data_IF_303067411721
#
_entry.id   IF_303067411721
#
_cell.length_a   1.000
_cell.length_b   1.000
_cell.length_c   1.000
_cell.angle_alpha   90.00
_cell.angle_beta   90.00
_cell.angle_gamma   90.00
#
_symmetry.space_group_name_H-M   'P 1'
#
loop_
_entity.id
_entity.type
_entity.pdbx_description
1 polymer ?
#
# COMPACT_ATOMS: atom_id res chain seq x y z
N UNK A 1 -4.18 17.00 14.65
CA UNK A 1 -4.38 16.15 14.00
C UNK A 1 -3.97 14.75 13.65
N UNK A 2 -4.81 13.81 13.90
CA UNK A 2 -4.30 12.63 13.54
C UNK A 2 -3.67 11.99 11.96
N UNK A 3 -2.27 12.21 12.07
CA UNK A 3 -1.61 11.88 10.71
C UNK A 3 -0.41 10.55 11.04
N UNK A 4 -0.51 10.12 9.31
CA UNK A 4 0.40 8.81 9.66
C UNK A 4 1.14 8.79 7.65
N UNK A 5 2.64 9.03 7.68
CA UNK A 5 3.60 8.61 6.79
C UNK A 5 4.41 7.38 6.71
N UNK A 6 3.84 6.40 6.21
CA UNK A 6 4.94 5.48 6.72
C UNK A 6 5.49 4.70 5.15
N UNK A 7 6.05 4.21 5.54
CA UNK A 7 7.73 3.60 4.55
C UNK A 7 7.75 2.15 4.07
N UNK A 8 7.85 1.63 3.23
CA UNK A 8 7.56 0.34 2.87
C UNK A 8 9.28 -0.29 2.83
N UNK A 9 9.06 -1.65 3.35
CA UNK A 9 10.53 -1.91 3.06
C UNK A 9 9.85 -3.90 3.00
N UNK A 10 10.80 -4.66 2.18
CA UNK A 10 10.57 -6.06 2.07
C UNK A 10 11.51 -7.17 3.01
N UNK A 11 10.48 -7.81 4.07
CA UNK A 11 10.75 -8.46 4.80
C UNK A 11 10.14 -9.72 4.99
N UNK A 12 10.53 -10.94 4.91
CA UNK A 12 10.52 -12.49 4.96
C UNK A 12 9.20 -12.71 3.75
N UNK A 13 9.97 -11.90 2.21
CA UNK A 13 9.19 -12.31 1.26
C UNK A 13 8.01 -11.16 1.15
N UNK A 14 7.49 -10.19 1.97
CA UNK A 14 6.31 -9.16 2.35
C UNK A 14 6.80 -8.11 2.57
N UNK A 15 6.00 -7.06 1.85
CA UNK A 15 5.98 -5.89 1.65
C UNK A 15 5.35 -5.37 3.74
N UNK A 16 6.31 -4.62 4.36
CA UNK A 16 6.59 -4.20 5.60
C UNK A 16 6.37 -2.63 5.95
N UNK A 17 5.07 -1.90 6.21
CA UNK A 17 5.09 -0.95 6.62
C UNK A 17 6.13 -0.43 7.76
N UNK A 18 7.10 0.18 7.95
CA UNK A 18 7.82 1.07 8.83
C UNK A 18 7.00 2.57 9.17
N UNK A 19 6.99 3.08 10.53
CA UNK A 19 6.97 4.63 11.11
C UNK A 19 8.33 5.55 11.63
N UNK A 20 9.51 4.48 11.99
CA UNK A 20 10.46 5.11 12.53
C UNK A 20 12.07 4.71 11.21
N UNK A 21 11.49 5.31 10.16
CA UNK A 21 12.30 5.09 9.12
C UNK A 21 12.56 6.76 8.29
N UNK A 22 13.64 7.23 7.75
CA UNK A 22 13.62 7.95 6.45
C UNK A 22 12.37 9.41 6.96
N UNK A 23 11.26 9.55 5.96
CA UNK A 23 10.42 10.61 6.58
C UNK A 23 9.31 10.24 6.71
N UNK A 24 8.92 8.62 7.17
CA UNK A 24 7.93 7.94 8.15
C UNK A 24 7.34 8.42 9.73
N UNK A 25 6.48 8.74 9.65
CA UNK A 25 6.10 8.76 11.25
C UNK A 25 4.64 8.98 11.35
N UNK A 26 4.02 8.43 12.93
CA UNK A 26 3.03 8.61 13.31
C UNK A 26 2.84 9.87 14.19
N UNK A 27 1.42 10.25 14.09
CA UNK A 27 1.11 11.56 14.74
C UNK A 27 -0.52 11.65 15.25
N UNK A 28 -0.73 12.22 16.45
CA UNK A 28 -1.81 12.54 17.16
C UNK A 28 -2.40 11.27 17.48
N UNK A 29 -1.73 9.97 17.45
CA UNK A 29 -3.20 9.01 17.70
C UNK A 29 -3.04 7.48 17.03
N UNK A 30 -2.37 7.71 15.87
CA UNK A 30 -2.00 7.16 14.99
C UNK A 30 -1.31 5.72 15.09
N UNK A 31 -1.37 4.53 15.11
CA UNK A 31 -0.52 3.53 15.80
C UNK A 31 -0.40 2.81 14.24
N UNK A 32 0.79 1.89 14.48
CA UNK A 32 1.08 0.74 13.47
C UNK A 32 1.25 -0.30 14.34
N UNK A 33 0.21 -1.53 13.61
CA UNK A 33 0.87 -2.60 14.55
C UNK A 33 0.02 -4.03 13.15
N UNK A 34 1.56 -4.81 13.83
CA UNK A 34 1.98 -5.90 12.81
C UNK A 34 1.68 -5.36 10.98
N UNK A 35 2.34 -4.34 10.68
CA UNK A 35 2.28 -3.41 9.20
C UNK A 35 0.79 -2.96 9.15
N UNK A 36 -0.02 -2.80 10.19
CA UNK A 36 -1.64 -1.93 9.95
C UNK A 36 -1.80 -1.35 10.33
N UNK A 37 -2.60 -0.09 9.78
CA UNK A 37 -2.69 1.47 10.13
C UNK A 37 -3.99 1.32 11.14
N UNK A 38 -3.92 1.68 12.37
CA UNK A 38 -4.78 1.78 12.96
C UNK A 38 -5.80 3.34 13.19
N UNK A 39 -6.82 3.89 12.81
CA UNK A 39 -7.26 5.08 13.23
C UNK A 39 -7.79 5.19 14.66
N UNK A 40 -7.53 6.12 14.94
CA UNK A 40 -7.27 6.79 16.33
C UNK A 40 -8.62 7.23 16.97
N UNK A 41 -9.60 7.82 15.74
CA UNK A 41 -11.04 8.65 16.11
C UNK A 41 -12.05 8.78 14.47
N UNK A 42 -13.11 8.47 15.17
CA UNK A 42 -14.47 9.02 13.80
C UNK A 42 -14.08 10.19 13.09
N UNK A 43 -13.69 10.07 11.95
CA UNK A 43 -13.53 11.52 10.62
C UNK A 43 -13.73 11.00 9.38
N UNK A 44 -13.43 12.24 8.43
CA UNK A 44 -12.91 11.85 7.74
C UNK A 44 -11.35 11.77 7.26
N UNK A 45 -11.23 10.68 6.64
CA UNK A 45 -9.36 10.47 6.65
C UNK A 45 -9.12 11.05 4.97
N UNK A 46 -8.33 11.57 4.77
CA UNK A 46 -7.73 11.15 3.16
C UNK A 46 -6.37 9.98 3.26
N UNK A 47 -6.88 8.88 2.56
CA UNK A 47 -5.84 7.82 2.53
C UNK A 47 -4.90 7.75 0.91
N UNK A 48 -3.99 7.81 1.51
CA UNK A 48 -3.13 7.69 -0.14
C UNK A 48 -2.30 6.43 0.13
N UNK A 49 -1.71 5.95 -1.36
CA UNK A 49 -0.61 4.73 -1.16
C UNK A 49 0.09 5.11 -2.47
N UNK A 50 1.09 4.22 -2.38
CA UNK A 50 1.91 4.16 -3.72
C UNK A 50 2.77 3.02 -3.52
N UNK A 51 2.60 2.23 -4.42
CA UNK A 51 3.52 0.85 -4.63
C UNK A 51 4.74 1.45 -6.16
N UNK A 52 5.58 0.81 -6.42
CA UNK A 52 6.54 0.92 -7.90
C UNK A 52 6.77 -0.75 -8.02
N UNK A 53 5.93 -0.99 -8.84
CA UNK A 53 6.78 -2.70 -8.88
C UNK A 53 7.21 -2.36 -10.28
N UNK A 54 8.52 -3.48 -10.24
CA UNK A 54 9.62 -3.83 -11.12
C UNK A 54 9.75 -5.04 -11.59
N UNK A 55 10.32 -5.36 -12.42
CA UNK A 55 10.41 -6.57 -13.00
C UNK A 55 11.99 -6.69 -14.11
N UNK A 56 12.46 -7.63 -14.37
CA UNK A 56 13.50 -7.97 -15.31
C UNK A 56 12.95 -8.73 -16.79
N UNK A 57 11.81 -8.04 -17.51
CA UNK A 57 11.27 -8.67 -18.17
C UNK A 57 9.99 -9.35 -17.94
N UNK A 58 9.69 -10.54 -18.94
CA UNK A 58 8.44 -10.93 -18.66
C UNK A 58 8.08 -12.09 -19.23
N UNK A 59 8.08 -13.48 -18.80
CA UNK A 59 7.61 -14.60 -19.81
C UNK A 59 5.71 -14.76 -20.16
N UNK A 60 5.10 -14.41 -20.69
CA UNK A 60 3.65 -13.79 -21.15
C UNK A 60 3.29 -12.77 -20.35
N UNK A 61 2.09 -12.90 -20.23
CA UNK A 61 1.69 -11.47 -19.62
C UNK A 61 1.32 -11.50 -18.05
N UNK A 62 1.90 -10.54 -17.76
CA UNK A 62 2.51 -9.63 -16.26
C UNK A 62 1.07 -8.74 -15.95
N UNK A 63 0.12 -9.33 -15.20
CA UNK A 63 -0.95 -8.38 -14.33
C UNK A 63 -0.35 -8.03 -12.82
N UNK A 64 -0.67 -6.83 -12.30
CA UNK A 64 -0.09 -5.99 -11.32
C UNK A 64 -1.38 -5.99 -10.63
N UNK A 65 -1.42 -5.70 -8.76
CA UNK A 65 -2.56 -5.32 -8.60
C UNK A 65 -2.47 -4.67 -6.73
N UNK A 66 -2.96 -3.30 -6.58
CA UNK A 66 -2.47 -3.05 -4.88
C UNK A 66 -3.63 -2.73 -4.76
N UNK A 67 -3.78 -3.70 -3.63
CA UNK A 67 -5.05 -3.21 -2.84
C UNK A 67 -4.85 -2.55 -1.47
N UNK A 68 -5.89 -1.50 -0.99
CA UNK A 68 -6.12 -0.86 0.72
C UNK A 68 -7.20 -1.76 0.91
N UNK A 69 -7.38 -2.04 2.14
CA UNK A 69 -8.57 -2.75 2.58
C UNK A 69 -8.98 -2.09 3.87
N UNK A 70 -10.16 -2.30 4.31
CA UNK A 70 -10.64 -1.50 5.66
C UNK A 70 -11.26 -2.51 6.56
N UNK A 71 -10.61 -3.23 7.47
CA UNK A 71 -11.11 -3.86 8.62
C UNK A 71 -11.91 -3.19 9.70
N UNK A 72 -13.11 -3.10 10.06
CA UNK A 72 -14.02 -2.79 11.24
C UNK A 72 -14.50 -3.47 12.01
N UNK A 73 -14.44 -2.88 13.55
CA UNK A 73 -15.64 -3.50 14.54
C UNK A 73 -16.92 -3.70 13.82
N UNK A 74 -17.12 -2.73 13.15
CA UNK A 74 -18.88 -2.79 13.07
C UNK A 74 -19.14 -3.78 12.03
N UNK A 75 -18.24 -3.75 11.07
CA UNK A 75 -18.53 -5.24 10.17
C UNK A 75 -17.12 -5.97 10.14
N UNK A 76 -16.91 -6.66 10.77
CA UNK A 76 -15.54 -7.23 11.30
C UNK A 76 -15.35 -8.70 9.82
N UNK A 77 -14.91 -8.04 8.34
CA UNK A 77 -14.63 -8.45 7.36
C UNK A 77 -13.64 -7.60 6.40
N UNK A 78 -13.10 -7.81 6.22
CA UNK A 78 -12.06 -6.43 5.29
C UNK A 78 -12.47 -6.63 4.32
N UNK A 79 -12.74 -5.21 3.48
CA UNK A 79 -13.45 -4.61 2.86
C UNK A 79 -12.39 -3.71 1.91
N UNK A 80 -12.38 -3.83 0.43
CA UNK A 80 -11.69 -3.12 -0.40
C UNK A 80 -12.17 -1.91 -0.38
N UNK A 81 -11.23 -0.85 0.11
CA UNK A 81 -11.10 0.84 -0.04
C UNK A 81 -10.83 1.24 -1.10
N UNK A 82 -9.91 0.90 -2.13
CA UNK A 82 -9.04 1.78 -2.95
C UNK A 82 -8.26 0.39 -3.40
N UNK A 83 -8.67 -0.07 -5.06
CA UNK A 83 -7.67 -1.12 -6.12
C UNK A 83 -7.74 -0.69 -6.90
N UNK A 84 -5.99 -0.70 -7.62
CA UNK A 84 -6.24 -0.43 -9.07
C UNK A 84 -5.38 -1.92 -9.20
N UNK A 85 -5.64 -1.89 -10.93
CA UNK A 85 -4.30 -2.89 -11.29
C UNK A 85 -3.99 -2.23 -13.04
N UNK A 86 -2.51 -2.71 -13.38
CA UNK A 86 -1.81 -2.47 -14.37
C UNK A 86 -1.13 -3.95 -15.09
N UNK A 87 -1.03 -3.71 -16.31
CA UNK A 87 -0.93 -4.81 -17.23
C UNK A 87 1.17 -4.53 -17.30
N UNK A 88 1.86 -4.92 -17.19
CA UNK A 88 3.45 -4.71 -17.33
C UNK A 88 3.66 -5.68 -18.54
N UNK A 89 3.27 -6.32 -18.74
CA UNK A 89 3.16 -7.10 -20.25
C UNK A 89 2.26 -8.35 -20.72
N UNK A 90 2.09 -7.95 -21.97
CA UNK A 90 0.59 -8.35 -22.21
C UNK A 90 0.98 -9.74 -22.61
N UNK A 91 1.93 -10.02 -23.04
CA UNK A 91 2.57 -11.83 -23.54
C UNK A 91 2.42 -11.55 -24.80
N UNK A 92 2.01 -10.91 -25.93
CA UNK A 92 1.92 -10.79 -27.19
C UNK A 92 3.82 -10.82 -27.76
N UNK A 93 4.72 -10.66 -27.02
CA UNK A 93 6.06 -10.40 -27.45
C UNK A 93 6.57 -10.32 -26.22
N UNK A 94 8.01 -11.77 -26.06
CA UNK A 94 8.78 -11.77 -25.26
C UNK A 94 9.59 -10.23 -24.40
N UNK A 95 8.97 -9.98 -23.60
CA UNK A 95 10.07 -8.75 -23.04
C UNK A 95 11.21 -8.96 -22.30
N UNK A 96 12.20 -8.67 -22.49
CA UNK A 96 13.40 -8.89 -22.08
C UNK A 96 14.00 -7.82 -21.46
N UNK A 97 13.44 -6.59 -21.78
CA UNK A 97 13.62 -5.74 -20.86
C UNK A 97 13.78 -5.02 -19.53
N UNK A 98 13.65 -4.78 -18.46
CA UNK A 98 13.37 -4.03 -17.25
C UNK A 98 12.10 -3.10 -17.60
N UNK A 99 11.59 -3.19 -16.14
CA UNK A 99 10.58 -2.44 -16.58
C UNK A 99 10.24 -1.89 -15.00
N UNK A 100 9.67 -1.10 -15.07
CA UNK A 100 8.69 -0.46 -13.03
C UNK A 100 7.44 0.16 -13.84
N UNK A 101 6.63 0.11 -12.80
CA UNK A 101 4.84 0.02 -13.16
C UNK A 101 4.78 1.19 -11.65
N UNK A 102 4.59 2.63 -11.38
CA UNK A 102 4.14 2.66 -10.21
C UNK A 102 2.37 2.57 -10.03
N UNK A 103 1.65 2.03 -9.11
CA UNK A 103 0.64 2.24 -8.55
C UNK A 103 0.49 3.53 -7.40
N UNK A 104 -0.39 4.70 -7.91
CA UNK A 104 -0.44 5.42 -6.98
C UNK A 104 -2.56 5.48 -6.79
N UNK A 105 -2.69 5.17 -5.76
CA UNK A 105 -4.35 5.28 -5.14
C UNK A 105 -4.76 6.29 -4.12
N UNK A 106 -5.88 7.01 -3.91
CA UNK A 106 -6.09 7.97 -2.86
C UNK A 106 -7.24 8.56 -3.11
N UNK A 107 -8.32 8.72 -1.99
CA UNK A 107 -9.29 9.33 -1.43
C UNK A 107 -9.98 9.29 -0.47
N UNK A 108 -11.04 9.94 -0.02
CA UNK A 108 -11.32 10.30 1.02
C UNK A 108 -12.46 9.22 1.94
N UNK A 109 -12.01 8.72 3.00
CA UNK A 109 -13.30 8.09 3.54
C UNK A 109 -13.82 8.76 4.92
N UNK A 110 -14.88 8.14 5.28
CA UNK A 110 -15.29 8.42 6.87
C UNK A 110 -14.80 6.67 7.62
N UNK A 111 -13.92 7.12 8.65
CA UNK A 111 -13.65 6.03 9.10
C UNK A 111 -13.83 6.30 10.56
N UNK A 112 -14.37 5.39 11.71
CA UNK A 112 -14.11 4.92 12.79
C UNK A 112 -13.20 4.90 14.02
N UNK A 113 -12.72 5.60 15.30
CA UNK A 113 -12.03 4.75 15.57
C UNK A 113 -11.91 2.73 16.38
N UNK A 114 -10.74 2.77 16.11
CA UNK A 114 -10.01 1.56 15.90
C UNK A 114 -9.99 0.68 14.54
N UNK A 115 -10.43 1.00 13.64
CA UNK A 115 -10.29 0.80 11.90
C UNK A 115 -8.86 0.64 11.84
N UNK A 116 -8.73 -0.75 10.72
CA UNK A 116 -7.41 -1.07 10.51
C UNK A 116 -7.45 -1.05 8.73
N UNK A 117 -6.63 -0.35 8.26
CA UNK A 117 -6.24 0.04 7.12
C UNK A 117 -4.96 -0.91 6.69
N UNK A 118 -5.31 -2.18 6.04
CA UNK A 118 -4.10 -3.00 5.70
C UNK A 118 -3.83 -3.22 3.87
N UNK A 119 -2.89 -3.49 3.44
CA UNK A 119 -3.01 -3.39 1.97
C UNK A 119 -2.32 -5.10 1.81
N UNK A 120 -2.43 -5.38 0.00
CA UNK A 120 -2.29 -6.50 -0.56
C UNK A 120 -2.00 -6.11 -1.68
N UNK A 121 -0.89 -7.17 -2.61
CA UNK A 121 -0.53 -7.01 -4.05
C UNK A 121 -0.38 -8.33 -4.64
N UNK A 122 -0.41 -7.85 -5.38
CA UNK A 122 -0.23 -8.95 -6.33
C UNK A 122 0.55 -8.66 -7.85
N UNK A 123 1.90 -9.28 -8.25
CA UNK A 123 2.36 -10.59 -7.48
C UNK A 123 2.71 -10.56 -6.01
N UNK A 124 2.51 -11.23 -5.37
CA UNK A 124 3.18 -11.45 -3.91
C UNK A 124 5.06 -11.76 -4.47
N UNK A 125 5.66 -10.77 -4.63
CA UNK A 125 6.92 -11.65 -5.13
C UNK A 125 7.91 -10.32 -4.66
N UNK A 126 9.25 -10.55 -3.87
CA UNK A 126 9.53 -9.83 -3.28
C UNK A 126 10.28 -8.70 -3.73
N UNK A 127 11.31 -9.01 -5.57
CA UNK A 127 12.34 -8.73 -6.21
C UNK A 127 11.57 -7.73 -7.26
N UNK A 128 10.18 -7.61 -7.03
CA UNK A 128 9.34 -7.07 -7.89
C UNK A 128 8.68 -5.54 -7.49
N UNK A 129 9.42 -5.28 -6.22
CA UNK A 129 8.91 -3.66 -5.46
C UNK A 129 10.05 -3.01 -5.37
N UNK A 130 10.19 -1.70 -5.92
CA UNK A 130 11.41 -1.02 -5.26
C UNK A 130 10.83 -0.20 -4.24
N UNK A 131 11.84 -0.07 -3.37
CA UNK A 131 11.55 0.33 -1.98
C UNK A 131 12.44 1.86 -1.60
N UNK A 132 13.51 2.01 -2.27
CA UNK A 132 14.12 3.28 -2.08
C UNK A 132 13.29 4.77 -1.93
N UNK A 133 13.63 5.56 -0.99
CA UNK A 133 13.07 6.15 -0.59
C UNK A 133 12.14 7.12 -1.21
N UNK A 134 10.82 7.10 -1.04
CA UNK A 134 10.04 7.98 -1.78
C UNK A 134 9.05 6.81 -2.98
N UNK A 135 9.78 5.74 -3.83
CA UNK A 135 8.97 4.74 -3.91
C UNK A 135 7.49 3.64 -3.56
N UNK A 136 7.71 4.27 -2.18
CA UNK A 136 6.71 2.85 -1.74
C UNK A 136 6.27 3.04 -0.58
N UNK A 137 5.13 3.89 -0.12
CA UNK A 137 4.46 4.73 0.84
C UNK A 137 2.99 4.43 0.85
N UNK A 138 2.69 4.32 2.31
CA UNK A 138 1.18 4.39 2.83
C UNK A 138 0.87 5.42 3.91
N UNK A 139 0.11 5.88 3.73
CA UNK A 139 -0.34 7.63 4.64
C UNK A 139 -1.94 8.01 4.71
N UNK A 140 -2.21 8.12 5.93
CA UNK A 140 -3.80 8.49 6.26
C UNK A 140 -3.30 9.94 6.98
N UNK A 141 -4.30 10.91 6.71
CA UNK A 141 -4.47 12.36 7.96
C UNK A 141 -5.97 12.58 7.73
N UNK A 142 -6.16 13.31 9.23
CA UNK A 142 -8.16 13.33 8.99
C UNK A 142 -8.06 15.27 8.53
N UNK A 143 -9.11 15.20 7.83
CA UNK A 143 -9.34 16.61 7.29
C UNK A 143 -9.65 17.50 8.17
#
# INVERSE_FOLDING_TARGET
KPAAHLEGIIENQKLVWLSDINHAFLKDGMKLENSKLVVPSHSLYFIYSQVVFKGQGCNGSCSLSYSIYRFSNHYPVEKILLSSSKTACDGSVQHTKPWMQPIYQGAIFMLDEGDILLTEMYPMSDQDIETSDGNTYLGAFTL
#
